data_IF_524966372241
#
_entry.id   IF_524966372241
#
_cell.length_a   1.000
_cell.length_b   1.000
_cell.length_c   1.000
_cell.angle_alpha   90.00
_cell.angle_beta   90.00
_cell.angle_gamma   90.00
#
_symmetry.space_group_name_H-M   'P 1'
#
loop_
_entity.id
_entity.type
_entity.pdbx_description
1 polymer ?
#
# COMPACT_ATOMS: atom_id res chain seq x y z
N UNK A 1 18.27 28.31 26.70
CA UNK A 1 18.76 26.86 26.26
C UNK A 1 18.28 25.77 25.32
N UNK A 2 17.32 25.18 26.26
CA UNK A 2 16.61 24.05 26.14
C UNK A 2 15.35 24.21 25.31
N UNK A 3 14.82 25.37 24.95
CA UNK A 3 13.62 25.41 23.78
C UNK A 3 14.36 25.98 22.21
N UNK A 4 15.83 26.45 22.59
CA UNK A 4 16.48 26.60 21.04
C UNK A 4 16.46 25.09 20.71
N UNK A 5 17.03 24.05 21.43
CA UNK A 5 16.95 22.69 21.03
C UNK A 5 16.17 21.96 20.74
N UNK A 6 15.02 22.01 21.67
CA UNK A 6 13.68 21.46 21.01
C UNK A 6 13.49 22.10 19.45
N UNK A 7 13.56 23.39 19.26
CA UNK A 7 13.17 23.94 17.94
C UNK A 7 14.51 23.06 16.89
N UNK A 8 15.63 23.03 16.85
CA UNK A 8 16.82 22.41 16.18
C UNK A 8 16.10 21.04 16.05
N UNK A 9 15.72 20.32 17.29
CA UNK A 9 15.36 18.96 17.08
C UNK A 9 14.15 18.43 16.26
N UNK A 10 13.00 19.17 16.03
CA UNK A 10 11.52 19.78 15.45
C UNK A 10 12.43 19.47 14.50
N UNK A 11 13.00 20.95 13.76
CA UNK A 11 13.78 20.87 12.51
C UNK A 11 13.84 20.24 11.89
N UNK A 12 14.90 19.36 12.24
CA UNK A 12 15.60 18.25 11.73
C UNK A 12 14.72 16.95 11.98
N UNK A 13 14.02 16.47 12.81
CA UNK A 13 13.56 15.03 12.87
C UNK A 13 12.09 14.92 11.82
N UNK A 14 11.53 15.89 12.14
CA UNK A 14 10.05 16.19 12.46
C UNK A 14 9.95 15.88 10.59
N UNK A 15 10.60 16.62 9.48
CA UNK A 15 10.48 16.42 8.35
C UNK A 15 11.20 14.81 7.70
N UNK A 16 12.12 14.10 8.48
CA UNK A 16 12.97 12.91 9.03
C UNK A 16 11.49 11.90 8.86
N UNK A 17 11.40 12.01 10.08
CA UNK A 17 9.67 11.12 10.38
C UNK A 17 8.85 11.47 9.76
N UNK A 18 8.18 12.88 8.88
CA UNK A 18 7.14 12.91 7.75
C UNK A 18 7.58 12.23 6.30
N UNK A 19 8.81 12.31 5.86
CA UNK A 19 9.30 11.80 5.11
C UNK A 19 9.32 10.13 4.90
N UNK A 20 9.77 9.91 6.36
CA UNK A 20 9.92 8.09 6.10
C UNK A 20 8.56 7.57 6.32
N UNK A 21 7.78 8.08 6.78
CA UNK A 21 6.10 7.79 7.00
C UNK A 21 5.11 7.98 6.02
N UNK A 22 5.59 8.99 4.86
CA UNK A 22 5.04 9.11 3.93
C UNK A 22 5.75 7.87 2.59
N UNK A 23 6.64 7.35 2.90
CA UNK A 23 7.33 6.42 1.92
C UNK A 23 6.65 4.94 2.23
N UNK A 24 6.41 4.67 3.35
CA UNK A 24 5.87 3.41 4.87
C UNK A 24 4.35 3.40 4.17
N UNK A 25 3.30 4.65 4.09
CA UNK A 25 2.04 4.69 3.31
C UNK A 25 2.04 4.26 2.32
N UNK A 26 2.77 5.17 1.40
CA UNK A 26 2.75 4.95 -0.74
C UNK A 26 3.22 3.01 -0.47
N UNK A 27 4.10 2.76 0.26
CA UNK A 27 4.35 0.66 -0.19
C UNK A 27 3.31 0.52 0.29
N UNK A 28 2.88 0.69 1.66
CA UNK A 28 1.41 -0.13 2.21
C UNK A 28 0.09 0.20 1.23
N UNK A 29 0.41 1.54 0.65
CA UNK A 29 -0.80 1.28 -0.32
C UNK A 29 -0.72 0.60 -2.06
N UNK A 30 0.28 0.59 -1.92
CA UNK A 30 0.68 0.25 -3.02
C UNK A 30 0.87 -1.59 -3.21
N UNK A 31 1.14 -2.44 -1.97
CA UNK A 31 0.83 -3.80 -1.81
C UNK A 31 -0.65 -3.83 -1.85
N UNK A 32 -1.62 -3.25 -1.27
CA UNK A 32 -2.74 -3.25 -0.89
C UNK A 32 -3.51 -3.07 -2.46
N UNK A 33 -3.21 -2.50 -3.09
CA UNK A 33 -3.53 -2.61 -4.39
C UNK A 33 -3.41 -3.46 -5.69
N UNK A 34 -2.00 -4.09 -5.37
CA UNK A 34 -1.74 -5.15 -5.64
C UNK A 34 -1.99 -6.10 -5.37
N UNK A 35 -2.31 -6.70 -4.08
CA UNK A 35 -2.80 -7.89 -3.35
C UNK A 35 -4.48 -7.73 -3.98
N UNK A 36 -5.18 -6.81 -4.11
CA UNK A 36 -6.49 -6.48 -4.50
C UNK A 36 -6.42 -6.96 -5.89
N UNK A 37 -5.55 -6.67 -6.44
CA UNK A 37 -5.45 -6.68 -8.41
C UNK A 37 -5.18 -8.32 -9.07
N UNK A 38 -4.42 -8.65 -8.19
CA UNK A 38 -4.52 -10.31 -7.81
C UNK A 38 -5.60 -11.08 -7.76
N UNK A 39 -6.00 -10.76 -6.16
CA UNK A 39 -7.02 -11.56 -6.10
C UNK A 39 -8.71 -10.83 -7.09
N UNK A 40 -8.56 -10.19 -7.39
CA UNK A 40 -9.29 -10.16 -9.05
C UNK A 40 -8.98 -10.43 -9.83
N UNK A 41 -8.02 -10.69 -10.73
CA UNK A 41 -7.73 -11.80 -11.66
C UNK A 41 -7.95 -13.22 -11.50
N UNK A 42 -7.73 -13.73 -10.16
CA UNK A 42 -8.13 -14.48 -9.86
C UNK A 42 -9.48 -15.27 -9.68
N UNK A 43 -10.32 -14.31 -9.29
CA UNK A 43 -11.93 -14.23 -9.28
C UNK A 43 -12.58 -14.69 -10.83
N UNK A 44 -11.68 -13.48 -11.67
CA UNK A 44 -12.15 -13.77 -13.11
C UNK A 44 -11.85 -14.67 -13.67
N UNK A 45 -10.40 -14.97 -13.43
CA UNK A 45 -10.19 -16.46 -14.26
C UNK A 45 -11.41 -17.68 -13.56
N UNK A 46 -11.66 -17.93 -12.73
CA UNK A 46 -12.78 -18.58 -12.01
C UNK A 46 -14.10 -18.40 -12.22
N UNK A 47 -14.29 -17.71 -12.76
CA UNK A 47 -15.79 -17.18 -13.75
C UNK A 47 -15.33 -17.81 -14.41
N UNK A 48 -14.34 -17.21 -15.78
CA UNK A 48 -14.32 -18.24 -16.58
C UNK A 48 -14.30 -19.49 -16.69
N UNK A 49 -13.24 -19.66 -15.97
CA UNK A 49 -13.64 -21.64 -16.15
C UNK A 49 -14.64 -22.46 -15.55
N UNK A 50 -15.56 -21.59 -14.57
CA UNK A 50 -16.93 -21.76 -15.07
C UNK A 50 -17.55 -22.24 -16.07
N UNK A 51 -17.62 -20.76 -16.55
CA UNK A 51 -18.33 -20.80 -17.45
C UNK A 51 -18.00 -21.86 -18.75
N UNK A 52 -16.60 -22.26 -18.98
CA UNK A 52 -16.48 -23.14 -20.02
C UNK A 52 -16.81 -24.59 -19.20
N UNK A 53 -16.94 -24.78 -18.14
CA UNK A 53 -17.02 -26.63 -17.70
C UNK A 53 -18.90 -26.24 -17.83
N UNK A 54 -19.50 -25.32 -17.55
CA UNK A 54 -21.45 -24.91 -18.32
C UNK A 54 -21.31 -25.19 -19.49
N UNK A 55 -20.26 -24.33 -20.24
CA UNK A 55 -20.86 -25.01 -21.77
C UNK A 55 -20.38 -26.21 -22.15
N UNK A 56 -19.52 -26.78 -21.72
CA UNK A 56 -18.99 -28.71 -22.09
C UNK A 56 -20.21 -29.31 -21.98
N UNK A 57 -20.91 -29.29 -21.23
CA UNK A 57 -21.96 -30.06 -20.35
C UNK A 57 -23.46 -30.73 -21.31
#
# INVERSE_FOLDING_TARGET
MLGYLINVARDIVLPQVIGWTGILLDRAEHSRRDRYLGSCADIGELERRMRECDTDA
#
